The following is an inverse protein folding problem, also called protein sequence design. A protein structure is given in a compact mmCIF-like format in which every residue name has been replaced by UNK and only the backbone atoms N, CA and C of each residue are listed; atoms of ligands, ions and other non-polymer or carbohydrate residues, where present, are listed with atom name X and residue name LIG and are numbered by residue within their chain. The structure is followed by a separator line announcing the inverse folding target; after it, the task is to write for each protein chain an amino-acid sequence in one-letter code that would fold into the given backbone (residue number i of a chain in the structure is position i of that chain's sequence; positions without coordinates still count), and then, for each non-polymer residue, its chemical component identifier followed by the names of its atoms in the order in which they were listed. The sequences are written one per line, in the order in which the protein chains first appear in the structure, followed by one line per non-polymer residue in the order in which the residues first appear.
data_IF_629234068042
#
_entry.id   IF_629234068042
#
_cell.length_a   1.000
_cell.length_b   1.000
_cell.length_c   1.000
_cell.angle_alpha   90.00
_cell.angle_beta   90.00
_cell.angle_gamma   90.00
#
_symmetry.space_group_name_H-M   'P 1'
#
loop_
_entity.id
_entity.type
_entity.pdbx_description
1 polymer ?
#
# COMPACT_ATOMS: atom_id res chain seq x y z
N UNK A 1 8.37 -11.89 14.42
CA UNK A 1 8.20 -10.44 13.66
C UNK A 1 8.80 -10.03 12.85
N UNK A 2 8.21 -10.03 11.24
CA UNK A 2 9.16 -9.73 10.21
C UNK A 2 8.88 -8.07 10.05
N UNK A 3 10.33 -7.75 9.49
CA UNK A 3 10.36 -6.25 9.07
C UNK A 3 10.32 -6.41 7.45
N UNK A 4 9.62 -5.17 7.25
CA UNK A 4 9.09 -5.08 5.54
C UNK A 4 11.08 -4.88 4.85
N UNK A 5 10.74 -5.64 4.15
CA UNK A 5 12.35 -5.81 2.92
C UNK A 5 11.70 -4.73 2.05
N UNK A 6 11.66 -3.66 2.22
CA UNK A 6 11.54 -2.63 1.34
C UNK A 6 12.37 -2.49 -0.07
N UNK A 7 13.85 -3.16 0.17
CA UNK A 7 14.01 -3.68 -1.52
C UNK A 7 13.58 -4.31 -2.49
N UNK A 8 12.86 -5.36 -1.65
CA UNK A 8 11.47 -6.02 -2.67
C UNK A 8 10.93 -5.35 -2.70
N UNK A 9 10.06 -4.80 -1.75
CA UNK A 9 9.07 -3.71 -2.39
C UNK A 9 8.97 -3.11 -3.59
N UNK A 10 9.84 -2.27 -3.50
CA UNK A 10 10.48 -1.38 -4.04
C UNK A 10 10.98 -2.18 -5.92
N UNK A 11 11.39 -3.53 -5.98
CA UNK A 11 11.67 -3.86 -7.05
C UNK A 11 10.21 -4.69 -7.65
N UNK A 12 9.48 -5.18 -6.54
CA UNK A 12 7.84 -4.99 -6.71
C UNK A 12 7.23 -3.92 -7.82
N UNK A 13 7.21 -2.65 -7.25
CA UNK A 13 6.43 -1.78 -7.08
C UNK A 13 6.79 -1.39 -8.92
N UNK A 14 8.19 -1.55 -9.39
CA UNK A 14 8.84 -1.23 -11.03
C UNK A 14 7.78 -1.71 -11.52
N UNK A 15 7.18 -2.94 -11.31
CA UNK A 15 5.94 -3.27 -12.18
C UNK A 15 4.70 -2.91 -12.59
N UNK A 16 4.34 -1.80 -11.74
CA UNK A 16 3.21 -1.24 -12.09
C UNK A 16 3.10 0.25 -12.55
N UNK A 17 2.32 0.32 -12.46
CA UNK A 17 1.87 1.94 -13.18
C UNK A 17 1.81 3.03 -12.43
N UNK A 18 0.84 2.85 -11.27
CA UNK A 18 0.49 3.57 -10.08
C UNK A 18 0.08 2.97 -9.21
N UNK A 19 -0.03 3.83 -7.80
CA UNK A 19 -0.58 3.22 -6.66
C UNK A 19 -1.80 3.75 -6.57
N UNK A 20 -2.60 2.85 -5.75
CA UNK A 20 -3.71 4.19 -4.99
C UNK A 20 -2.73 4.41 -3.64
N UNK A 21 -3.35 5.56 -3.15
CA UNK A 21 -3.18 6.29 -1.58
C UNK A 21 -4.44 6.03 -0.90
N UNK A 22 -5.05 5.14 0.06
CA UNK A 22 -6.11 5.39 0.85
C UNK A 22 -5.67 5.77 2.49
N UNK A 23 -6.45 6.43 2.42
CA UNK A 23 -6.38 7.25 4.25
C UNK A 23 -7.92 7.29 4.74
N UNK A 24 -7.79 7.62 5.99
CA UNK A 24 -9.21 7.87 6.77
C UNK A 24 -8.98 9.51 7.06
N UNK A 25 -10.38 9.88 6.60
CA UNK A 25 -10.35 10.97 7.04
C UNK A 25 -11.05 11.65 8.28
N UNK A 26 -10.78 12.77 9.02
CA UNK A 26 -11.45 13.15 10.47
C UNK A 26 -12.33 12.26 10.95
N UNK A 27 -13.61 12.60 10.23
CA UNK A 27 -14.63 11.84 10.34
C UNK A 27 -14.82 10.09 9.95
N UNK A 28 -13.64 9.45 9.81
CA UNK A 28 -13.53 7.85 9.98
C UNK A 28 -14.57 7.53 8.27
N UNK A 29 -13.90 8.55 7.56
CA UNK A 29 -14.43 7.73 5.76
C UNK A 29 -13.17 7.58 5.38
N UNK A 30 -13.26 6.48 3.93
CA UNK A 30 -12.05 6.39 3.87
C UNK A 30 -11.82 7.28 2.45
N UNK A 31 -10.80 7.27 1.87
CA UNK A 31 -10.47 8.84 0.92
C UNK A 31 -9.19 7.61 0.19
N UNK A 32 -9.28 7.89 -1.39
CA UNK A 32 -8.54 6.99 -2.11
C UNK A 32 -8.55 8.05 -3.11
N UNK A 33 -6.72 7.92 -3.49
CA UNK A 33 -6.43 8.56 -4.87
C UNK A 33 -4.90 7.97 -5.44
N UNK A 34 -5.04 8.62 -6.52
CA UNK A 34 -4.02 7.81 -7.45
C UNK A 34 -2.78 8.95 -6.83
N UNK A 35 -1.72 8.06 -6.86
CA UNK A 35 -0.57 8.68 -6.76
C UNK A 35 0.89 7.61 -7.31
N UNK A 36 2.66 8.47 -7.47
CA UNK A 36 3.31 7.60 -7.92
C UNK A 36 4.18 7.06 -6.43
N UNK A 37 4.35 6.40 -5.60
CA UNK A 37 5.33 6.54 -4.74
C UNK A 37 6.51 6.08 -5.31
N UNK A 38 7.57 6.78 -4.66
CA UNK A 38 9.00 6.10 -4.24
C UNK A 38 9.88 6.05 -3.14
N UNK A 39 10.77 5.27 -3.36
CA UNK A 39 11.28 4.58 -2.61
C UNK A 39 12.64 5.20 -2.09
N UNK A 40 12.50 5.43 -0.76
CA UNK A 40 13.92 6.50 -0.73
C UNK A 40 14.46 5.68 1.19
N UNK A 41 15.72 4.93 0.97
CA UNK A 41 15.82 4.14 2.13
C UNK A 41 15.02 3.56 2.88
N UNK A 42 14.50 3.47 3.87
CA UNK A 42 13.25 2.53 4.72
C UNK A 42 12.09 3.35 4.84
N UNK A 43 11.95 4.33 3.66
CA UNK A 43 10.57 5.35 4.08
C UNK A 43 10.19 5.00 2.08
N UNK A 44 8.76 4.83 1.79
CA UNK A 44 7.97 4.92 0.83
C UNK A 44 7.65 6.75 1.25
N UNK A 45 7.59 7.45 0.13
CA UNK A 45 7.61 8.88 -0.45
C UNK A 45 6.62 8.76 -1.30
N UNK A 46 5.65 10.18 -0.76
CA UNK A 46 4.26 10.12 -2.14
C UNK A 46 4.42 11.39 -2.38
N UNK A 47 5.34 12.02 -3.71
CA UNK A 47 5.63 13.14 -3.62
C UNK A 47 4.11 13.88 -4.60
N UNK A 48 3.88 14.77 -4.02
CA UNK A 48 2.82 15.98 -4.76
C UNK A 48 1.37 15.20 -4.29
N UNK A 49 1.18 14.31 -2.86
CA UNK A 49 0.15 14.31 -2.23
C UNK A 49 -0.57 15.25 -1.91
N UNK A 50 -2.34 14.48 -2.08
CA UNK A 50 -3.21 16.06 -2.18
C UNK A 50 -3.32 16.65 -0.62
N UNK A 51 -3.34 18.07 -0.67
CA UNK A 51 -3.79 18.24 0.57
C UNK A 51 -4.50 17.80 1.43
N UNK A 52 -6.09 17.00 0.75
CA UNK A 52 -7.02 15.75 1.40
C UNK A 52 -6.03 14.95 2.45
N UNK A 53 -5.24 14.14 1.44
CA UNK A 53 -4.45 12.49 2.07
C UNK A 53 -3.44 13.68 2.87
N UNK A 54 -2.61 14.67 3.06
CA UNK A 54 -1.83 15.08 4.11
C UNK A 54 -3.03 15.43 4.99
N UNK A 55 -3.83 16.31 5.07
CA UNK A 55 -4.71 16.36 6.17
C UNK A 55 -5.03 15.00 6.93
N UNK A 56 -5.83 14.26 6.00
CA UNK A 56 -6.07 13.11 6.67
C UNK A 56 -5.17 12.35 7.43
N UNK A 57 -3.92 12.04 6.36
CA UNK A 57 -2.74 11.26 7.30
C UNK A 57 -2.28 11.98 8.43
N UNK A 58 -2.50 12.88 8.71
CA UNK A 58 -1.90 13.76 10.15
C UNK A 58 -3.19 13.84 11.31
N UNK A 59 -4.22 13.29 10.68
CA UNK A 59 -5.04 13.28 11.62
C UNK A 59 -5.45 11.53 11.89
N UNK A 60 -5.46 10.83 10.83
CA UNK A 60 -5.12 9.10 10.96
C UNK A 60 -3.56 9.05 10.39
N UNK A 61 -2.81 7.89 11.23
CA UNK A 61 -1.37 7.75 10.83
C UNK A 61 -1.38 5.94 10.00
N UNK A 62 -2.68 6.12 10.32
CA UNK A 62 -2.41 4.64 9.36
C UNK A 62 -2.82 4.45 7.67
N UNK A 63 -2.02 4.42 6.94
CA UNK A 63 -2.67 4.47 5.57
C UNK A 63 -2.09 3.23 4.86
N UNK A 64 -2.58 2.96 3.32
CA UNK A 64 -2.30 2.29 2.28
C UNK A 64 -2.02 2.57 1.33
N UNK A 65 -1.36 1.49 1.04
CA UNK A 65 -0.61 1.85 -1.07
C UNK A 65 -1.01 0.47 -1.64
N UNK A 66 -1.81 0.56 -2.12
CA UNK A 66 -2.35 -0.25 -3.53
C UNK A 66 -1.62 0.04 -4.62
N UNK A 67 -0.66 -1.18 -5.17
CA UNK A 67 -0.60 -1.43 -6.80
C UNK A 67 -1.55 -2.42 -7.39
N UNK A 68 -2.47 -2.15 -8.23
CA UNK A 68 -3.31 -2.69 -8.95
C UNK A 68 -2.48 -3.53 -10.42
N UNK A 69 -2.87 -5.09 -10.32
CA UNK A 69 -1.95 -5.54 -11.26
C UNK A 69 -3.21 -4.81 -12.91
N UNK A 70 -2.07 -5.02 -13.49
CA UNK A 70 -3.08 -5.15 -15.57
C UNK A 70 -3.80 -5.82 -15.76
N UNK A 71 -4.37 -6.98 -14.64
CA UNK A 71 -6.10 -7.78 -14.88
C UNK A 71 -5.72 -8.81 -13.66
N UNK A 72 -6.87 -9.03 -13.24
CA UNK A 72 -7.58 -9.79 -11.92
C UNK A 72 -6.28 -11.30 -11.62
N UNK A 73 -5.96 -11.77 -12.47
CA UNK A 73 -5.01 -12.33 -12.24
C UNK A 73 -4.02 -12.68 -11.43
N UNK A 74 -3.68 -11.10 -12.12
CA UNK A 74 -1.93 -10.89 -11.49
C UNK A 74 -2.34 -10.74 -9.58
N UNK A 75 -1.01 -10.22 -9.39
CA UNK A 75 -1.16 -9.94 -7.84
C UNK A 75 -1.33 -8.27 -7.79
N UNK A 76 -2.01 -7.97 -7.09
CA UNK A 76 -2.13 -6.58 -6.30
C UNK A 76 -1.06 -6.45 -4.87
N UNK A 77 -0.07 -5.24 -5.15
CA UNK A 77 0.74 -5.00 -3.86
C UNK A 77 0.57 -4.12 -3.38
N UNK A 78 0.45 -4.53 -1.66
CA UNK A 78 -0.37 -4.06 -0.87
C UNK A 78 0.61 -3.45 -0.02
N UNK A 79 0.85 -2.15 0.16
CA UNK A 79 1.99 -1.97 1.59
C UNK A 79 0.97 -0.67 2.47
N UNK A 80 0.92 -1.69 3.65
CA UNK A 80 0.57 -0.74 5.24
C UNK A 80 1.10 -0.23 5.29
N UNK A 81 1.22 1.05 6.80
CA UNK A 81 2.15 1.84 7.06
C UNK A 81 1.55 2.76 7.98
N UNK A 82 2.64 3.01 8.17
CA UNK A 82 2.36 4.94 9.07
C UNK A 82 2.71 6.16 8.61
N UNK A 83 2.08 6.64 8.37
CA UNK A 83 2.16 8.21 8.01
C UNK A 83 3.43 8.80 9.37
N UNK A 84 4.07 9.05 8.93
CA UNK A 84 5.63 9.19 10.07
C UNK A 84 6.09 10.82 10.19
N UNK A 85 5.20 11.82 9.07
CA UNK A 85 5.82 12.97 8.57
C UNK A 85 5.54 13.46 7.09
N UNK A 86 5.66 14.55 6.97
CA UNK A 86 5.29 15.06 5.37
C UNK A 86 6.79 16.31 5.48
N UNK A 87 7.30 16.19 4.20
CA UNK A 87 8.34 17.17 3.34
C UNK A 87 7.76 17.37 2.08
N UNK A 88 7.52 19.22 2.48
CA UNK A 88 7.36 20.14 1.54
C UNK A 88 5.53 19.40 1.28
N UNK A 89 5.47 18.93 -0.26
CA UNK A 89 4.03 18.64 -0.58
C UNK A 89 4.62 17.03 -0.64
N UNK A 90 5.07 16.21 0.13
CA UNK A 90 5.28 14.63 0.03
C UNK A 90 4.83 14.53 1.37
N UNK A 91 4.40 12.63 1.31
CA UNK A 91 3.40 12.35 2.30
C UNK A 91 4.75 11.54 2.77
N UNK A 92 5.63 11.13 3.99
CA UNK A 92 6.24 10.01 4.32
C UNK A 92 5.57 8.70 5.39
N UNK A 93 6.16 8.01 4.36
CA UNK A 93 5.19 6.34 4.81
C UNK A 93 6.21 5.34 5.70
N UNK A 94 6.10 4.93 6.66
CA UNK A 94 7.17 4.18 7.41
C UNK A 94 6.30 2.70 7.15
N UNK A 95 6.74 1.76 6.13
CA UNK A 95 5.57 0.68 5.84
C UNK A 95 5.77 -0.49 7.28
N UNK A 96 4.36 -1.08 7.37
CA UNK A 96 4.40 -2.42 8.43
C UNK A 96 4.25 -3.41 7.96
N UNK A 97 3.83 -3.61 6.88
CA UNK A 97 3.59 -4.67 6.49
C UNK A 97 3.41 -4.69 4.88
N UNK A 98 3.78 -5.44 4.17
CA UNK A 98 3.87 -5.62 2.22
C UNK A 98 4.08 -6.83 2.35
N UNK A 99 2.23 -7.04 1.13
CA UNK A 99 1.82 -8.17 0.23
C UNK A 99 1.56 -8.11 -0.95
N UNK A 100 2.15 -9.40 -1.51
CA UNK A 100 1.31 -9.52 -2.83
C UNK A 100 -0.20 -10.40 -3.14
N UNK A 101 -0.86 -9.51 -3.20
CA UNK A 101 -2.05 -10.51 -3.06
C UNK A 101 -3.23 -10.72 -4.48
N UNK A 102 -3.43 -11.79 -4.36
CA UNK A 102 -4.75 -11.77 -5.66
C UNK A 102 -5.50 -13.20 -5.22
N UNK A 103 -6.76 -13.50 -5.71
CA UNK A 103 -8.04 -14.31 -5.45
C UNK A 103 -7.07 -15.67 -5.73
N UNK A 104 -7.41 -16.83 -5.25
CA UNK A 104 -7.44 -18.11 -6.04
C UNK A 104 -7.91 -18.40 -6.71
N UNK A 105 -7.02 -19.20 -7.94
CA UNK A 105 -6.96 -19.61 -9.05
C UNK A 105 -7.95 -20.47 -9.24
N UNK A 106 -8.01 -21.21 -8.21
CA UNK A 106 -9.11 -22.67 -7.85
C UNK A 106 -9.40 -22.67 -6.29
N UNK A 107 -10.79 -22.45 -6.27
CA UNK A 107 -11.19 -23.00 -4.60
C UNK A 107 -10.67 -24.24 -4.24
N UNK A 108 -10.37 -24.01 -2.83
CA UNK A 108 -9.46 -25.44 -1.95
C UNK A 108 -11.25 -25.70 -1.20
N UNK A 109 -10.66 -27.04 -1.37
CA UNK A 109 -11.74 -28.13 -0.77
C UNK A 109 -13.04 -27.04 -0.30
N UNK A 110 -14.02 -27.23 0.42
CA UNK A 110 -15.50 -27.34 0.96
C UNK A 110 -14.56 -27.11 2.57
N UNK A 111 -14.17 -25.74 3.43
CA UNK A 111 -13.92 -25.64 4.49
C UNK A 111 -12.27 -25.75 4.75
N UNK A 112 -11.71 -25.28 3.43
CA UNK A 112 -9.97 -25.49 3.42
C UNK A 112 -9.94 -23.62 3.19
N UNK A 113 -9.35 -23.23 4.32
CA UNK A 113 -9.42 -21.93 5.14
C UNK A 113 -8.81 -20.53 3.98
N UNK A 114 -8.00 -20.77 3.66
CA UNK A 114 -7.91 -19.39 2.45
C UNK A 114 -8.47 -19.24 1.13
N UNK A 115 -8.97 -18.86 0.56
CA UNK A 115 -9.32 -18.84 -0.72
C UNK A 115 -8.33 -17.93 -1.64
N UNK A 116 -7.29 -17.04 -1.24
CA UNK A 116 -6.91 -15.55 -1.14
C UNK A 116 -5.34 -16.51 -1.39
N UNK A 117 -4.38 -16.05 -2.75
CA UNK A 117 -2.89 -16.42 -2.92
C UNK A 117 -2.22 -15.11 -2.28
N UNK A 118 -1.77 -14.73 -1.36
CA UNK A 118 -1.10 -13.99 -0.58
C UNK A 118 0.68 -14.10 0.12
N UNK A 119 1.03 -13.86 -0.46
CA UNK A 119 2.78 -13.47 -0.62
C UNK A 119 3.11 -12.55 0.56
N UNK A 120 3.85 -12.78 1.73
CA UNK A 120 4.54 -11.45 2.16
C UNK A 120 5.42 -10.97 1.97
N UNK A 121 5.80 -10.07 2.12
CA UNK A 121 6.95 -9.23 1.60
C UNK A 121 7.97 -8.63 2.91
#
# INVERSE_FOLDING_TARGET
MGTVDIDAVAEHAGAYGFAYLITITPHQRVHTSVVHPEFTGHVVTVPGASDRARTNAAAHADVSLVWPPADETGYSLIVDGIADGQDASALRIAPSRAILHRPAVEPGPAGAGCVQDCIEL
#
